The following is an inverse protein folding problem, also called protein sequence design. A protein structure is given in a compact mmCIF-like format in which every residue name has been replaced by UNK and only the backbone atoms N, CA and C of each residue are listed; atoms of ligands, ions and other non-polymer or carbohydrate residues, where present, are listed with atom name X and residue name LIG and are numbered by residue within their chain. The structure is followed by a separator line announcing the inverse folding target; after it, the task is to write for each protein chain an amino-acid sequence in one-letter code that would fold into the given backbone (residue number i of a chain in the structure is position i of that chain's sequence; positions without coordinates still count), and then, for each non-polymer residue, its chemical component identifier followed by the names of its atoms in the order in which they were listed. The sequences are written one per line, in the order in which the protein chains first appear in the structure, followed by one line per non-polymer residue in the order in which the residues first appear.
data_IF_207603354389
#
_entry.id   IF_207603354389
#
_cell.length_a   1.000
_cell.length_b   1.000
_cell.length_c   1.000
_cell.angle_alpha   90.00
_cell.angle_beta   90.00
_cell.angle_gamma   90.00
#
_symmetry.space_group_name_H-M   'P 1'
#
loop_
_entity.id
_entity.type
_entity.pdbx_description
1 polymer ?
#
# COMPACT_ATOMS: atom_id res chain seq x y z
N UNK A 1 10.59 -10.44 -17.03
CA UNK A 1 9.51 -10.70 -16.94
C UNK A 1 9.09 -9.72 -15.64
N UNK A 2 7.75 -9.36 -15.21
CA UNK A 2 7.44 -8.50 -14.60
C UNK A 2 7.50 -8.91 -12.85
N UNK A 3 7.98 -9.20 -12.26
CA UNK A 3 8.24 -9.80 -10.25
C UNK A 3 7.48 -9.00 -9.52
N UNK A 4 6.55 -9.64 -8.85
CA UNK A 4 5.86 -8.86 -7.26
C UNK A 4 6.09 -9.03 -6.14
N UNK A 5 6.37 -7.87 -5.69
CA UNK A 5 6.68 -7.80 -3.88
C UNK A 5 5.49 -7.46 -3.05
N UNK A 6 5.44 -8.11 -2.07
CA UNK A 6 4.45 -7.86 -0.80
C UNK A 6 3.64 -9.22 -1.39
N UNK A 7 1.90 -8.84 -0.83
CA UNK A 7 0.71 -9.80 -0.74
C UNK A 7 -0.07 -9.70 -1.89
N UNK A 8 0.86 -10.36 -3.16
CA UNK A 8 -0.31 -10.17 -4.37
C UNK A 8 -0.65 -11.52 -4.29
N UNK A 9 -0.94 -12.84 -3.65
CA UNK A 9 -1.77 -13.54 -3.41
C UNK A 9 -3.35 -13.03 -2.49
N UNK A 10 -4.21 -13.20 -3.41
CA UNK A 10 -5.61 -12.90 -2.56
C UNK A 10 -5.71 -13.59 -1.07
N UNK A 11 -5.55 -12.86 0.19
CA UNK A 11 -6.26 -13.52 1.47
C UNK A 11 -7.60 -13.90 1.28
N UNK A 12 -8.15 -14.69 2.22
CA UNK A 12 -9.38 -15.33 2.74
C UNK A 12 -10.43 -14.23 3.65
N UNK A 13 -9.65 -13.39 4.21
CA UNK A 13 -10.47 -12.46 4.93
C UNK A 13 -10.68 -10.72 4.29
N UNK A 14 -11.40 -10.20 5.01
CA UNK A 14 -12.26 -8.73 4.14
C UNK A 14 -11.93 -7.95 5.47
N UNK A 15 -11.00 -6.75 5.04
CA UNK A 15 -10.68 -5.67 6.14
C UNK A 15 -12.00 -4.99 6.23
N UNK A 16 -12.06 -4.18 7.36
CA UNK A 16 -12.82 -2.96 6.95
C UNK A 16 -11.81 -1.49 7.12
N UNK A 17 -11.72 -0.82 5.67
CA UNK A 17 -10.78 0.10 5.39
C UNK A 17 -12.01 1.54 5.82
N UNK A 18 -12.21 2.55 6.86
CA UNK A 18 -12.86 3.62 6.91
C UNK A 18 -12.19 4.98 6.46
N UNK A 19 -12.79 5.74 5.41
CA UNK A 19 -12.40 7.15 4.69
C UNK A 19 -11.55 7.99 5.69
N UNK A 20 -10.58 8.72 5.53
CA UNK A 20 -9.93 9.65 6.04
C UNK A 20 -8.36 9.45 6.75
N UNK A 21 -7.99 8.07 6.24
CA UNK A 21 -6.95 7.46 7.12
C UNK A 21 -6.06 6.84 6.11
N UNK A 22 -4.31 7.37 6.08
CA UNK A 22 -3.72 6.85 5.02
C UNK A 22 -2.86 5.76 5.44
N UNK A 23 -3.24 4.48 5.08
CA UNK A 23 -2.87 3.25 6.41
C UNK A 23 -1.78 2.05 5.12
N UNK A 24 -1.14 1.29 6.03
CA UNK A 24 -0.91 0.19 5.37
C UNK A 24 0.27 -0.35 6.26
N UNK A 25 1.00 -1.19 5.35
CA UNK A 25 2.47 -1.96 6.15
C UNK A 25 3.50 -2.45 5.07
N UNK A 26 4.89 -2.69 5.52
CA UNK A 26 6.30 -3.09 4.77
C UNK A 26 5.40 -3.73 3.89
N UNK A 27 6.64 -3.86 2.92
CA UNK A 27 7.30 -4.68 1.70
C UNK A 27 8.69 -4.50 1.67
N UNK A 28 9.04 -5.68 1.46
CA UNK A 28 10.87 -6.12 1.40
C UNK A 28 11.39 -5.87 -0.33
N UNK A 29 11.69 -4.86 -0.85
CA UNK A 29 12.38 -5.71 -2.12
C UNK A 29 13.86 -5.73 -1.96
N UNK A 30 14.09 -7.24 -2.88
CA UNK A 30 15.35 -7.85 -2.41
C UNK A 30 16.67 -7.24 -3.37
N UNK A 31 16.20 -7.47 -4.04
CA UNK A 31 17.25 -6.19 -5.40
C UNK A 31 16.76 -5.10 -5.73
N UNK A 32 17.94 -4.81 -6.35
CA UNK A 32 17.57 -3.18 -6.99
C UNK A 32 16.81 -3.36 -7.88
N UNK A 33 15.83 -3.10 -8.41
CA UNK A 33 14.92 -3.10 -9.29
C UNK A 33 13.84 -1.62 -9.93
N UNK A 34 13.18 -1.66 -11.30
CA UNK A 34 12.21 -0.66 -11.38
C UNK A 34 10.66 -1.01 -10.87
N UNK A 35 10.60 0.32 -10.23
CA UNK A 35 9.21 -0.12 -9.79
C UNK A 35 7.67 0.31 -11.34
N UNK A 36 7.34 -0.39 -11.41
CA UNK A 36 6.37 -0.14 -12.42
C UNK A 36 4.87 -0.08 -11.98
N UNK A 37 4.11 -0.54 -11.38
CA UNK A 37 2.74 -0.59 -10.67
C UNK A 37 2.60 -0.57 -8.95
N UNK A 38 1.51 -0.46 -8.54
CA UNK A 38 1.19 -0.37 -6.97
C UNK A 38 -0.09 -1.49 -7.45
N UNK A 39 -0.21 -2.24 -6.51
CA UNK A 39 -1.21 -3.59 -6.52
C UNK A 39 -1.80 -3.19 -5.44
N UNK A 40 -3.23 -3.53 -5.69
CA UNK A 40 -4.24 -3.57 -4.32
C UNK A 40 -5.14 -5.12 -4.83
N UNK A 41 -5.40 -5.90 -3.47
CA UNK A 41 -6.86 -7.19 -4.13
C UNK A 41 -8.04 -6.27 -2.66
N UNK A 42 -8.60 -6.56 -3.78
CA UNK A 42 -10.19 -5.41 -3.26
C UNK A 42 -10.94 -6.72 -2.83
N UNK A 43 -12.04 -6.69 -1.98
CA UNK A 43 -12.93 -7.53 -1.50
C UNK A 43 -14.38 -6.67 -1.60
N UNK A 44 -14.70 -5.66 -2.23
CA UNK A 44 -15.11 -4.88 -2.54
C UNK A 44 -14.87 -3.84 -3.40
N UNK A 45 -15.75 -3.17 -4.60
CA UNK A 45 -15.65 -2.15 -5.25
C UNK A 45 -16.70 -0.78 -5.04
N UNK A 46 -16.45 0.07 -5.47
CA UNK A 46 -17.01 1.19 -5.47
C UNK A 46 -16.42 2.54 -5.23
N UNK A 47 -15.75 2.86 -4.20
CA UNK A 47 -15.19 4.24 -3.68
C UNK A 47 -13.59 4.00 -4.72
N UNK A 48 -13.29 5.51 -4.63
CA UNK A 48 -11.63 5.20 -5.31
C UNK A 48 -10.75 5.47 -4.19
N UNK A 49 -9.53 4.63 -4.35
CA UNK A 49 -8.06 4.63 -3.93
C UNK A 49 -7.17 5.29 -4.58
N UNK A 50 -6.41 5.65 -3.55
CA UNK A 50 -4.98 6.14 -4.11
C UNK A 50 -4.08 5.31 -3.09
N UNK A 51 -3.65 4.46 -3.99
CA UNK A 51 -2.33 3.77 -3.21
C UNK A 51 -0.73 4.32 -3.54
N UNK A 52 0.13 4.75 -2.33
CA UNK A 52 0.99 5.23 -2.39
C UNK A 52 2.27 4.15 -1.78
N UNK A 53 3.57 4.49 -1.96
CA UNK A 53 5.00 3.62 -1.55
C UNK A 53 6.04 4.86 -0.72
N UNK A 54 6.15 4.63 0.59
CA UNK A 54 6.96 5.12 1.28
C UNK A 54 8.19 4.60 1.03
N UNK A 55 9.29 5.27 0.85
CA UNK A 55 10.86 4.93 1.54
C UNK A 55 10.58 5.01 2.87
N UNK A 56 11.65 3.24 3.67
CA UNK A 56 11.92 3.37 5.02
C UNK A 56 12.82 3.99 5.46
N UNK A 57 12.54 4.75 6.91
CA UNK A 57 13.35 5.19 8.02
C UNK A 57 13.62 4.92 9.08
N UNK A 58 14.80 3.68 9.27
CA UNK A 58 14.33 3.14 10.60
C UNK A 58 13.48 2.44 10.93
N UNK A 59 12.32 1.87 9.98
CA UNK A 59 11.14 1.05 10.51
C UNK A 59 10.14 1.57 10.73
N UNK A 60 10.07 2.76 9.80
CA UNK A 60 8.96 3.64 9.63
C UNK A 60 8.95 4.33 8.12
N UNK A 61 7.73 4.30 7.88
CA UNK A 61 7.59 4.98 6.59
C UNK A 61 7.95 6.62 6.81
N UNK A 62 8.80 7.23 5.60
CA UNK A 62 9.03 8.69 5.35
C UNK A 62 9.20 9.43 4.08
N UNK A 63 9.97 9.06 2.96
CA UNK A 63 9.13 9.41 1.59
C UNK A 63 8.50 9.03 1.06
N UNK A 64 7.97 10.10 0.11
CA UNK A 64 7.16 9.53 -0.96
C UNK A 64 7.95 8.88 -2.05
N UNK A 65 7.55 7.88 -2.49
CA UNK A 65 8.47 6.94 -3.48
C UNK A 65 7.84 7.29 -4.90
N UNK A 66 6.48 6.75 -4.83
CA UNK A 66 5.89 6.80 -5.90
C UNK A 66 4.23 6.84 -5.62
N UNK A 67 3.16 7.44 -6.42
CA UNK A 67 1.42 6.71 -6.14
C UNK A 67 0.97 7.28 -7.54
N UNK A 68 -0.06 6.27 -7.72
CA UNK A 68 -1.57 6.43 -8.41
C UNK A 68 -2.53 7.49 -8.17
N UNK A 69 -2.89 8.17 -9.24
CA UNK A 69 -4.08 9.09 -9.17
C UNK A 69 -5.57 7.89 -8.79
N UNK A 70 -6.62 8.91 -7.94
CA UNK A 70 -7.67 8.44 -7.89
C UNK A 70 -8.12 7.34 -8.35
N UNK A 71 -8.06 6.29 -8.28
CA UNK A 71 -8.56 5.02 -8.92
C UNK A 71 -9.93 4.75 -8.48
N UNK A 72 -10.76 4.22 -9.71
CA UNK A 72 -12.24 3.40 -9.05
C UNK A 72 -12.04 1.92 -8.46
N UNK A 73 -12.81 1.48 -7.53
CA UNK A 73 -11.80 0.13 -7.05
C UNK A 73 -13.10 -0.72 -7.97
N UNK A 74 -12.28 -1.97 -7.78
CA UNK A 74 -12.98 -3.04 -8.70
C UNK A 74 -12.56 -3.85 -7.44
N UNK A 75 -13.81 -5.28 -7.67
CA UNK A 75 -12.88 -6.06 -6.68
C UNK A 75 -12.23 -7.03 -7.47
N UNK A 76 -11.12 -7.95 -6.52
CA UNK A 76 -9.97 -8.67 -7.01
C UNK A 76 -8.91 -7.87 -7.31
N UNK A 77 -7.41 -8.47 -7.87
CA UNK A 77 -6.75 -7.45 -7.72
C UNK A 77 -6.75 -6.39 -9.62
N UNK A 78 -6.22 -5.31 -8.65
CA UNK A 78 -6.61 -3.77 -9.36
C UNK A 78 -4.47 -3.71 -9.55
N UNK A 79 -4.09 -3.56 -10.80
CA UNK A 79 -2.58 -3.18 -10.64
C UNK A 79 -2.63 -1.64 -11.82
N UNK A 80 -2.15 -0.49 -10.99
CA UNK A 80 -2.00 0.90 -11.47
C UNK A 80 -0.80 1.18 -11.93
N UNK A 81 -0.30 1.70 -12.80
CA UNK A 81 0.65 2.27 -13.56
C UNK A 81 1.30 3.00 -12.98
N UNK A 82 2.31 3.05 -12.70
CA UNK A 82 3.52 4.08 -11.53
C UNK A 82 4.51 4.72 -13.19
N UNK A 83 4.70 5.91 -12.99
CA UNK A 83 6.13 5.98 -13.28
C UNK A 83 6.79 5.61 -13.22
N UNK A 84 7.80 4.48 -13.83
CA UNK A 84 9.08 3.98 -13.86
C UNK A 84 10.14 4.53 -12.74
N UNK A 85 10.28 3.84 -11.65
CA UNK A 85 11.24 4.59 -10.41
C UNK A 85 12.00 3.46 -10.39
N UNK A 86 13.43 3.78 -9.93
CA UNK A 86 14.38 3.25 -9.67
C UNK A 86 14.22 2.91 -7.89
N UNK A 87 14.51 1.86 -7.76
CA UNK A 87 13.87 1.45 -5.92
C UNK A 87 15.41 0.34 -5.81
N UNK A 88 15.95 0.86 -5.18
CA UNK A 88 17.42 0.11 -4.33
C UNK A 88 16.65 -0.77 -3.54
N UNK A 89 17.49 -1.66 -3.07
CA UNK A 89 16.97 -2.90 -2.36
C UNK A 89 16.92 -2.56 -1.06
N UNK A 90 15.53 -2.93 0.09
CA UNK A 90 15.67 -2.31 1.21
C UNK A 90 14.01 -2.63 1.23
N UNK A 91 13.34 -2.03 2.80
CA UNK A 91 12.28 -2.19 2.78
C UNK A 91 11.24 -0.72 2.84
N UNK A 92 10.65 -0.71 2.15
CA UNK A 92 9.50 0.32 1.84
C UNK A 92 7.97 0.16 2.64
N UNK A 93 7.21 1.30 2.59
CA UNK A 93 5.65 1.06 3.25
C UNK A 93 4.47 1.06 2.03
N UNK A 94 4.00 0.42 1.95
CA UNK A 94 2.84 0.62 0.85
C UNK A 94 1.36 1.06 1.57
N UNK A 95 0.90 1.98 1.00
CA UNK A 95 -0.58 2.70 2.14
C UNK A 95 -1.53 2.73 1.10
N UNK A 96 -2.64 2.89 1.51
CA UNK A 96 -4.00 3.19 0.62
C UNK A 96 -5.00 3.92 1.12
N UNK A 97 -5.16 4.76 0.99
CA UNK A 97 -6.41 5.63 1.23
C UNK A 97 -7.71 5.99 0.37
N UNK A 98 -8.58 6.09 1.13
CA UNK A 98 -10.42 5.68 0.30
C UNK A 98 -11.18 6.94 0.58
N UNK A 99 -11.81 7.14 -0.16
CA UNK A 99 -12.99 8.22 0.08
C UNK A 99 -14.17 7.56 0.30
N UNK A 100 -14.63 6.24 0.28
CA UNK A 100 -15.52 5.65 1.26
C UNK A 100 -15.06 4.40 1.74
N UNK A 101 -16.03 4.18 2.22
CA UNK A 101 -15.94 2.05 2.90
C UNK A 101 -14.88 1.47 1.78
N UNK A 102 -14.02 0.61 2.32
CA UNK A 102 -13.54 -0.60 1.54
C UNK A 102 -12.72 -1.29 1.90
N UNK A 103 -13.08 -2.47 1.42
CA UNK A 103 -12.83 -4.27 1.79
C UNK A 103 -11.62 -4.43 0.93
N UNK A 104 -10.44 -4.68 1.95
CA UNK A 104 -8.88 -5.45 1.17
C UNK A 104 -8.97 -6.17 1.98
N UNK A 105 -8.39 -7.70 0.99
CA UNK A 105 -8.01 -8.78 1.68
C UNK A 105 -7.23 -8.57 2.82
N UNK A 106 -7.44 -9.23 3.96
CA UNK A 106 -6.62 -9.16 4.89
C UNK A 106 -6.51 -10.28 5.77
N UNK A 107 -5.02 -10.82 6.10
CA UNK A 107 -4.38 -11.85 6.86
C UNK A 107 -3.89 -11.24 8.23
N UNK A 108 -4.69 -12.11 9.30
CA UNK A 108 -4.33 -11.87 10.85
C UNK A 108 -3.79 -12.92 11.41
N UNK A 109 -3.13 -13.36 10.62
CA UNK A 109 -2.45 -15.18 11.25
C UNK A 109 -1.38 -14.24 12.42
N UNK A 110 -0.51 -13.26 11.70
CA UNK A 110 0.52 -12.76 12.48
C UNK A 110 0.95 -11.56 13.34
N UNK A 111 0.32 -11.80 14.72
CA UNK A 111 0.25 -10.66 15.98
C UNK A 111 1.34 -9.56 15.24
N UNK A 112 2.13 -9.96 15.15
CA UNK A 112 3.55 -9.10 14.89
C UNK A 112 3.26 -8.04 13.29
N UNK A 113 2.34 -8.39 12.69
CA UNK A 113 2.72 -7.42 11.29
C UNK A 113 2.38 -5.92 11.50
N UNK A 114 3.31 -5.08 11.37
CA UNK A 114 3.16 -3.44 11.91
C UNK A 114 2.55 -3.07 10.74
N UNK A 115 1.72 -2.46 11.36
CA UNK A 115 0.99 -1.55 10.34
C UNK A 115 0.98 0.14 10.94
N UNK A 116 1.17 1.18 9.99
CA UNK A 116 1.02 2.16 9.77
C UNK A 116 0.19 3.01 9.90
N UNK A 117 -0.64 4.41 10.40
CA UNK A 117 -1.66 4.68 9.91
C UNK A 117 -1.75 6.66 10.14
N UNK A 118 -2.12 7.69 9.71
CA UNK A 118 -2.69 8.82 10.22
C UNK A 118 -3.84 9.29 9.25
N UNK A 119 -4.52 10.01 10.39
CA UNK A 119 -5.72 10.75 9.40
C UNK A 119 -5.19 11.80 8.30
N UNK A 120 -5.92 11.51 7.45
CA UNK A 120 -5.47 12.52 5.94
C UNK A 120 -6.36 12.54 5.36
N UNK A 121 -6.85 13.18 5.11
CA UNK A 121 -8.44 13.90 3.57
C UNK A 121 -7.70 13.26 2.88
N UNK A 122 -8.79 12.50 1.68
CA UNK A 122 -8.90 12.04 0.23
C UNK A 122 -8.07 12.94 -0.45
N UNK A 123 -8.54 14.42 -0.18
CA UNK A 123 -9.00 15.62 -1.14
C UNK A 123 -7.44 16.03 -1.13
N UNK A 124 -6.14 15.69 0.16
CA UNK A 124 -5.51 16.46 0.12
C UNK A 124 -4.22 15.81 -0.05
N UNK A 125 -3.17 16.22 -0.63
CA UNK A 125 -1.77 15.92 -1.39
C UNK A 125 -1.41 15.14 -0.25
N UNK A 126 -1.11 13.82 -0.95
CA UNK A 126 -0.32 13.05 -0.29
C UNK A 126 1.25 13.44 0.37
N UNK A 127 1.38 13.55 1.89
CA UNK A 127 2.30 14.27 2.57
C UNK A 127 3.74 13.66 2.40
N UNK A 128 4.57 14.60 2.25
CA UNK A 128 6.14 13.73 2.23
C UNK A 128 7.32 15.07 1.92
N UNK A 129 7.70 14.61 3.37
CA UNK A 129 7.84 13.12 4.22
C UNK A 129 6.20 13.01 4.80
N UNK A 130 6.15 11.84 5.28
CA UNK A 130 5.26 11.16 6.30
C UNK A 130 5.68 12.03 7.61
N UNK A 131 4.21 12.54 7.97
CA UNK A 131 4.95 12.31 9.54
C UNK A 131 4.58 11.50 10.74
N UNK A 132 4.62 11.63 11.72
CA UNK A 132 4.69 9.93 12.83
C UNK A 132 3.51 9.68 12.32
N UNK A 133 3.69 8.49 12.15
CA UNK A 133 2.28 7.73 11.88
C UNK A 133 2.05 6.99 13.64
N UNK A 134 0.55 6.94 13.61
CA UNK A 134 0.14 6.30 14.52
C UNK A 134 0.20 4.41 14.21
N UNK A 135 0.63 3.58 15.24
CA UNK A 135 0.77 2.39 14.84
C UNK A 135 0.09 0.68 15.62
N UNK A 136 -0.52 -0.03 15.26
CA UNK A 136 -0.77 -1.11 15.40
C UNK A 136 0.09 -2.24 14.84
N UNK A 137 -0.39 -3.47 15.24
CA UNK A 137 -0.14 -4.64 14.69
C UNK A 137 -1.38 -5.88 14.35
N UNK A 138 -0.86 -6.99 13.96
CA UNK A 138 -1.47 -7.85 13.59
C UNK A 138 -2.20 -8.26 12.03
N UNK A 139 -1.83 -7.20 11.16
CA UNK A 139 -2.92 -7.05 9.98
C UNK A 139 -1.75 -7.06 9.01
N UNK A 140 -1.96 -7.73 8.00
CA UNK A 140 -1.30 -8.23 6.46
C UNK A 140 -2.35 -7.67 5.98
N UNK A 141 -2.36 -6.40 4.62
CA UNK A 141 -3.38 -6.44 3.60
C UNK A 141 -2.46 -7.06 2.60
N UNK A 142 -3.30 -7.09 1.59
CA UNK A 142 -3.35 -7.49 0.15
C UNK A 142 -2.92 -6.23 -0.81
N UNK A 143 -1.83 -5.62 -0.30
CA UNK A 143 -1.21 -4.59 -1.35
C UNK A 143 0.28 -5.25 -1.77
N UNK A 144 0.89 -4.91 -2.88
CA UNK A 144 1.99 -5.19 -3.21
C UNK A 144 2.57 -4.31 -4.48
N UNK A 145 3.20 -4.43 -4.66
CA UNK A 145 4.08 -3.58 -5.81
C UNK A 145 4.48 -4.47 -7.27
N UNK A 146 4.56 -4.26 -8.58
CA UNK A 146 5.28 -4.73 -9.42
C UNK A 146 6.50 -4.54 -10.19
N UNK A 147 7.67 -4.92 -10.55
CA UNK A 147 9.02 -4.30 -10.45
C UNK A 147 9.47 -5.25 -12.30
N UNK A 148 9.90 -4.13 -13.01
CA UNK A 148 11.09 -4.98 -13.93
C UNK A 148 12.50 -4.74 -13.13
N UNK A 149 13.07 -5.79 -13.20
CA UNK A 149 14.82 -6.36 -12.92
C UNK A 149 15.65 -5.90 -14.31
#
# INVERSE_FOLDING_TARGET
MGVTYGNATEFAGASQHTPGYLLGGPITVPQPSTLTHLGVIAKSGGPHVIVALYSDAAGEPDRLVASVPATPMTVGAMEMPVTPTSLPAGRYWIMGQYDGDASIGIDESDPNVPVRYLEQSFSDPLPDPLPPAFSYSGQAFNYYIRVAE
#
